data_IF_515085001912
#
_entry.id   IF_515085001912
#
_cell.length_a   1.000
_cell.length_b   1.000
_cell.length_c   1.000
_cell.angle_alpha   90.00
_cell.angle_beta   90.00
_cell.angle_gamma   90.00
#
_symmetry.space_group_name_H-M   'P 1'
#
loop_
_entity.id
_entity.type
_entity.pdbx_description
1 polymer ?
#
# COMPACT_ATOMS: atom_id res chain seq x y z
N UNK A 1 14.01 -10.81 21.92
CA UNK A 1 14.70 -10.59 21.02
C UNK A 1 13.56 -11.16 19.53
N UNK A 2 12.80 -11.30 19.43
CA UNK A 2 12.11 -11.80 17.71
C UNK A 2 11.45 -10.77 17.09
N UNK A 3 11.03 -9.80 17.71
CA UNK A 3 10.79 -8.40 16.38
C UNK A 3 11.35 -8.41 15.39
N UNK A 4 12.78 -8.27 15.55
CA UNK A 4 13.73 -7.89 14.82
C UNK A 4 14.45 -8.82 13.81
N UNK A 5 14.32 -9.75 13.95
CA UNK A 5 14.53 -10.96 13.05
C UNK A 5 13.41 -11.75 11.94
N UNK A 6 11.82 -12.07 12.51
CA UNK A 6 10.66 -11.83 11.61
C UNK A 6 10.47 -11.34 10.69
N UNK A 7 10.49 -11.72 9.54
CA UNK A 7 10.23 -11.05 8.38
C UNK A 7 8.92 -9.73 8.21
N UNK A 8 7.80 -10.24 8.84
CA UNK A 8 6.96 -9.74 9.00
C UNK A 8 6.78 -8.58 10.19
N UNK A 9 7.49 -9.10 11.20
CA UNK A 9 7.56 -7.86 12.34
C UNK A 9 9.00 -6.94 12.62
N UNK A 10 9.23 -6.91 11.72
CA UNK A 10 10.76 -6.04 11.84
C UNK A 10 9.86 -4.35 11.13
N UNK A 11 10.02 -3.27 12.18
CA UNK A 11 9.12 -1.82 11.68
C UNK A 11 9.71 -1.53 10.99
N UNK A 12 10.84 -1.86 10.40
CA UNK A 12 11.48 -0.79 9.21
C UNK A 12 10.60 -1.82 7.85
N UNK A 13 10.26 -3.00 8.12
CA UNK A 13 9.65 -3.78 6.73
C UNK A 13 8.03 -3.52 7.09
N UNK A 14 7.60 -2.79 7.47
CA UNK A 14 6.27 -2.70 8.08
C UNK A 14 5.57 -1.31 7.63
N UNK A 15 6.97 -0.42 8.09
CA UNK A 15 6.07 1.00 7.42
C UNK A 15 6.67 1.20 6.13
N UNK A 16 8.08 0.65 5.53
CA UNK A 16 8.60 1.09 4.04
C UNK A 16 7.52 0.53 2.83
N UNK A 17 7.08 -0.64 3.37
CA UNK A 17 6.53 -1.03 2.45
C UNK A 17 4.97 -0.82 1.97
N UNK A 18 4.29 -0.49 3.32
CA UNK A 18 2.96 0.06 3.20
C UNK A 18 3.18 2.01 2.46
N UNK A 19 3.80 2.51 3.11
CA UNK A 19 4.10 3.63 2.19
C UNK A 19 4.60 3.56 0.74
N UNK A 20 5.45 2.73 0.43
CA UNK A 20 5.36 2.25 -1.00
C UNK A 20 4.60 2.19 -1.78
N UNK A 21 3.95 0.80 -0.94
CA UNK A 21 2.53 0.37 -1.51
C UNK A 21 1.58 1.53 -2.04
N UNK A 22 0.95 2.30 -0.68
CA UNK A 22 -0.07 3.26 -1.05
C UNK A 22 0.70 4.47 -1.95
N UNK A 23 1.96 4.61 -2.05
CA UNK A 23 2.47 5.73 -3.14
C UNK A 23 2.40 5.05 -4.45
N UNK A 24 2.37 3.51 -5.10
CA UNK A 24 2.44 3.23 -5.83
C UNK A 24 1.02 2.55 -6.28
N UNK A 25 -0.07 2.29 -5.20
CA UNK A 25 -1.58 2.37 -5.44
C UNK A 25 -1.83 4.04 -6.03
N UNK A 26 -2.12 4.24 -5.43
CA UNK A 26 -2.56 5.91 -6.05
C UNK A 26 -1.72 6.65 -6.76
N UNK A 27 -1.02 6.38 -7.26
CA UNK A 27 0.14 6.69 -8.53
C UNK A 27 -0.45 5.57 -10.11
N UNK A 28 -1.02 4.68 -9.99
CA UNK A 28 -1.82 3.87 -10.56
C UNK A 28 -3.32 4.28 -10.97
N UNK A 29 -3.58 4.59 -9.89
CA UNK A 29 -4.63 4.69 -9.66
C UNK A 29 -4.83 6.40 -11.04
N UNK A 30 -4.39 7.29 -10.76
CA UNK A 30 -3.96 8.14 -11.66
C UNK A 30 -3.80 7.92 -12.86
N UNK A 31 -2.84 6.89 -13.13
CA UNK A 31 -2.25 6.76 -14.76
C UNK A 31 -3.34 6.10 -15.53
N UNK A 32 -4.25 4.98 -14.95
CA UNK A 32 -5.50 4.34 -15.07
C UNK A 32 -7.02 5.30 -15.03
N UNK A 33 -7.15 6.67 -14.71
CA UNK A 33 -8.05 7.62 -14.84
C UNK A 33 -8.34 7.63 -15.94
N UNK A 34 -7.63 7.60 -17.04
CA UNK A 34 -8.47 8.04 -18.36
C UNK A 34 -9.00 6.68 -18.95
N UNK A 35 -9.45 5.02 -18.73
CA UNK A 35 -10.19 3.83 -18.65
C UNK A 35 -11.22 4.23 -18.23
N UNK A 36 -12.24 3.63 -18.58
CA UNK A 36 -13.97 3.41 -17.97
C UNK A 36 -13.71 2.66 -16.79
N UNK A 37 -14.67 2.92 -15.50
CA UNK A 37 -15.11 2.38 -14.95
C UNK A 37 -15.34 1.12 -14.85
N UNK A 38 -15.21 -0.16 -13.86
CA UNK A 38 -14.53 -0.23 -13.21
C UNK A 38 -12.66 -0.70 -13.42
N UNK A 39 -12.61 -0.59 -15.04
CA UNK A 39 -11.67 -1.60 -15.41
C UNK A 39 -9.99 -0.86 -15.09
N UNK A 40 -10.25 0.48 -14.89
CA UNK A 40 -9.17 1.13 -14.49
C UNK A 40 -8.78 0.96 -12.79
N UNK A 41 -9.82 0.83 -11.81
CA UNK A 41 -9.24 0.49 -10.61
C UNK A 41 -8.96 -1.17 -10.56
N UNK A 42 -9.21 -1.84 -11.16
CA UNK A 42 -9.21 -3.06 -11.10
C UNK A 42 -7.25 -3.30 -11.84
N UNK A 43 -7.82 -2.39 -12.95
CA UNK A 43 -6.36 -2.55 -13.50
C UNK A 43 -5.21 -1.69 -12.80
N UNK A 44 -5.18 -0.93 -12.30
CA UNK A 44 -4.77 -0.23 -11.16
C UNK A 44 -4.31 -1.03 -10.14
N UNK A 45 -4.96 -1.81 -9.74
CA UNK A 45 -4.51 -2.47 -8.39
C UNK A 45 -3.87 -3.66 -8.60
N UNK A 46 -4.15 -4.39 -9.58
CA UNK A 46 -3.38 -5.67 -10.21
C UNK A 46 -2.12 -5.37 -10.44
N UNK A 47 -1.68 -3.62 -10.99
CA UNK A 47 -0.50 -3.24 -11.18
C UNK A 47 0.40 -2.92 -10.07
N UNK A 48 -0.39 -2.19 -9.28
CA UNK A 48 0.14 -1.80 -8.11
C UNK A 48 0.74 -3.03 -7.17
N UNK A 49 -0.41 -3.66 -7.24
CA UNK A 49 0.31 -4.91 -6.21
C UNK A 49 1.05 -5.98 -6.59
N UNK A 50 1.32 -6.14 -7.86
CA UNK A 50 1.71 -7.04 -8.67
C UNK A 50 3.43 -6.61 -8.50
N UNK A 51 3.36 -5.23 -8.58
CA UNK A 51 5.10 -4.35 -8.48
C UNK A 51 5.21 -4.48 -6.87
N UNK A 52 4.32 -4.11 -6.04
CA UNK A 52 5.22 -4.22 -4.55
C UNK A 52 5.57 -5.62 -4.05
N UNK A 53 4.58 -6.77 -4.46
CA UNK A 53 4.79 -7.68 -4.33
C UNK A 53 6.46 -8.22 -4.43
N UNK A 54 6.29 -7.86 -5.72
CA UNK A 54 8.02 -8.42 -6.27
C UNK A 54 8.87 -7.41 -5.16
N UNK A 55 8.80 -6.67 -5.19
CA UNK A 55 9.70 -5.57 -4.33
C UNK A 55 10.04 -5.98 -3.32
N UNK A 56 8.47 -6.59 -2.55
CA UNK A 56 9.18 -7.76 -1.18
C UNK A 56 9.40 -8.73 -0.67
N UNK A 57 9.55 -9.61 -2.12
CA UNK A 57 10.26 -10.65 -2.31
C UNK A 57 11.50 -10.50 -2.36
N UNK A 58 12.13 -9.21 -2.91
CA UNK A 58 13.62 -9.07 -3.44
C UNK A 58 14.02 -8.87 -1.91
N UNK A 59 13.14 -8.03 -1.18
CA UNK A 59 13.58 -7.71 -0.23
C UNK A 59 13.41 -8.28 1.02
N UNK A 60 12.86 -9.37 1.27
CA UNK A 60 12.53 -10.42 2.24
C UNK A 60 11.78 -10.00 3.38
N UNK A 61 10.62 -8.67 2.62
CA UNK A 61 9.75 -8.35 3.49
C UNK A 61 7.96 -8.40 2.92
N UNK A 62 8.21 -9.49 2.89
CA UNK A 62 6.35 -10.29 2.48
C UNK A 62 5.26 -10.02 3.53
N UNK A 63 4.47 -8.78 3.01
CA UNK A 63 3.82 -8.49 3.80
C UNK A 63 2.64 -8.27 3.56
N UNK A 64 1.48 -9.65 3.54
CA UNK A 64 0.31 -9.24 3.25
C UNK A 64 -0.90 -8.63 3.28
N UNK A 65 -0.17 -7.72 4.81
CA UNK A 65 -1.33 -6.39 5.02
C UNK A 65 -0.78 -5.51 4.12
N UNK A 66 0.39 -5.28 3.50
CA UNK A 66 1.07 -4.32 2.53
C UNK A 66 0.42 -4.25 1.27
N UNK A 67 0.32 -5.09 0.83
CA UNK A 67 0.04 -5.63 -0.59
C UNK A 67 -1.93 -5.40 -0.24
N UNK A 68 -2.46 -5.39 0.67
CA UNK A 68 -4.02 -4.95 0.81
C UNK A 68 -4.12 -3.44 0.81
N UNK A 69 -2.97 -2.78 1.43
CA UNK A 69 -2.80 -1.40 1.66
C UNK A 69 -2.52 -0.17 0.29
N UNK A 70 -2.09 -1.28 -0.74
CA UNK A 70 -1.96 -0.75 -1.95
C UNK A 70 -2.69 -1.41 -2.48
N UNK A 71 -3.61 -1.78 -2.23
CA UNK A 71 -5.18 -2.61 -3.40
C UNK A 71 -5.49 -1.12 -2.94
N UNK A 72 -5.93 -0.96 -1.72
CA UNK A 72 -6.81 -0.49 -1.30
C UNK A 72 -6.80 0.94 -1.88
N UNK A 73 -5.41 1.54 -1.58
CA UNK A 73 -4.73 2.85 -2.18
C UNK A 73 -5.43 3.27 -3.93
N UNK A 74 -5.46 1.89 -4.65
CA UNK A 74 -5.57 1.79 -5.96
C UNK A 74 -6.96 2.41 -6.24
N UNK A 75 -7.81 1.89 -5.39
CA UNK A 75 -9.45 1.80 -5.49
C UNK A 75 -10.17 3.28 -4.56
N UNK A 76 -9.24 3.52 -3.96
CA UNK A 76 -9.46 4.88 -2.90
C UNK A 76 -9.93 5.69 -4.28
N UNK A 77 -9.69 6.49 -5.09
CA UNK A 77 -10.21 7.15 -6.50
C UNK A 77 -11.72 7.79 -6.54
N UNK A 78 -12.58 6.88 -6.20
CA UNK A 78 -13.96 6.89 -6.92
C UNK A 78 -15.37 6.57 -5.82
N UNK A 79 -15.24 6.10 -4.76
CA UNK A 79 -16.19 6.00 -3.53
C UNK A 79 -16.61 7.55 -2.74
N UNK A 80 -17.42 7.75 -1.96
CA UNK A 80 -17.98 8.64 -1.35
C UNK A 80 -16.80 9.75 -0.89
N UNK A 81 -15.53 9.03 -0.53
CA UNK A 81 -14.81 9.86 0.33
C UNK A 81 -13.80 10.80 -0.83
N UNK A 82 -14.81 12.14 -1.33
CA UNK A 82 -13.70 13.14 -1.93
C UNK A 82 -12.20 13.84 -1.61
N UNK A 83 -11.41 13.34 -2.34
CA UNK A 83 -10.34 14.16 -2.82
C UNK A 83 -9.48 13.74 -1.59
N UNK A 84 -8.88 12.51 -1.04
CA UNK A 84 -7.74 12.76 0.06
C UNK A 84 -6.55 12.04 -0.98
N UNK A 85 -6.36 11.90 -1.87
CA UNK A 85 -5.32 11.02 -2.73
C UNK A 85 -4.20 10.69 -2.09
N UNK A 86 -3.03 11.70 -2.34
CA UNK A 86 -2.01 11.95 -1.59
C UNK A 86 -2.17 11.92 0.11
N UNK A 87 -3.07 11.82 0.64
CA UNK A 87 -3.30 11.84 2.19
C UNK A 87 -3.53 10.62 2.85
N UNK A 88 -4.17 9.70 1.53
CA UNK A 88 -3.96 8.24 2.00
C UNK A 88 -2.55 7.51 2.98
N UNK A 89 -1.54 8.28 2.17
CA UNK A 89 -0.07 8.16 2.41
C UNK A 89 0.16 8.54 3.73
N UNK A 90 -0.31 9.69 4.17
CA UNK A 90 -0.03 10.30 5.66
C UNK A 90 -1.18 9.64 6.73
N UNK A 91 -2.17 9.37 6.45
CA UNK A 91 -3.22 9.20 7.35
C UNK A 91 -3.23 7.21 7.93
N UNK A 92 -3.46 6.62 6.64
CA UNK A 92 -3.62 5.11 6.93
C UNK A 92 -2.37 4.34 6.36
N UNK A 93 -1.67 4.81 5.56
CA UNK A 93 -0.65 4.18 5.02
C UNK A 93 0.97 4.36 6.25
N UNK A 94 0.68 5.49 7.05
CA UNK A 94 1.97 5.78 7.84
C UNK A 94 1.58 5.66 9.27
N UNK A 95 0.17 6.22 9.65
CA UNK A 95 -0.24 6.08 11.27
C UNK A 95 -0.54 4.52 11.35
N UNK A 96 -1.04 3.50 10.49
CA UNK A 96 -1.46 2.29 10.42
C UNK A 96 0.35 1.44 10.97
N UNK A 97 0.92 1.79 10.45
CA UNK A 97 1.96 1.26 10.51
C UNK A 97 2.63 1.55 11.83
N UNK A 98 2.84 2.49 12.12
CA UNK A 98 3.25 3.50 13.19
C UNK A 98 2.63 3.02 14.64
N UNK A 99 1.51 3.03 14.82
CA UNK A 99 0.54 2.33 15.44
C UNK A 99 1.06 1.05 16.34
N UNK A 100 0.85 -0.07 15.21
CA UNK A 100 1.53 -1.34 15.35
C UNK A 100 3.25 -1.20 15.83
N UNK A 101 3.80 -0.46 15.48
CA UNK A 101 5.35 -0.19 15.76
C UNK A 101 5.40 0.21 17.37
N UNK A 102 4.62 1.00 17.74
CA UNK A 102 5.02 1.70 19.13
C UNK A 102 4.07 0.82 19.97
N UNK A 103 2.92 0.06 19.57
CA UNK A 103 2.01 -0.75 20.78
C UNK A 103 2.38 -2.13 20.30
N UNK A 104 3.08 -2.51 19.27
CA UNK A 104 3.46 -4.30 19.63
C UNK A 104 4.73 -4.55 19.90
#
# INVERSE_FOLDING_TARGET
MYLTTTQGAQPRALVCTHVLGAFLGVSFSHITHPLPAPLNQLLSSAFAVSIITVFMMITGTLQPSASATTCLAAFHLYGEMQDQGYMFIVAPALVGPLVIVFMG
#
